data_IF_993701785912
#
_entry.id   IF_993701785912
#
_cell.length_a   1.000
_cell.length_b   1.000
_cell.length_c   1.000
_cell.angle_alpha   90.00
_cell.angle_beta   90.00
_cell.angle_gamma   90.00
#
_symmetry.space_group_name_H-M   'P 1'
#
loop_
_entity.id
_entity.type
_entity.pdbx_description
1 polymer ?
#
# COMPACT_ATOMS: atom_id res chain seq x y z
N UNK A 1 15.47 22.44 15.43
CA UNK A 1 14.94 21.34 15.67
C UNK A 1 16.09 19.94 14.69
N UNK A 2 15.86 19.88 13.67
CA UNK A 2 16.53 19.12 13.48
C UNK A 2 18.31 19.03 13.30
N UNK A 3 18.81 20.42 13.62
CA UNK A 3 19.91 19.99 13.93
C UNK A 3 20.35 19.42 15.45
N UNK A 4 19.21 20.38 16.35
CA UNK A 4 20.12 19.34 17.65
C UNK A 4 19.99 18.19 17.40
N UNK A 5 18.51 17.44 16.78
CA UNK A 5 18.23 15.89 16.71
C UNK A 5 19.31 15.27 16.42
N UNK A 6 20.17 15.99 15.25
CA UNK A 6 21.04 15.54 14.45
C UNK A 6 22.72 15.55 14.93
N UNK A 7 22.57 16.48 16.14
CA UNK A 7 23.73 16.81 16.87
C UNK A 7 23.94 15.80 18.19
N UNK A 8 22.60 15.47 18.58
CA UNK A 8 22.46 14.09 19.73
C UNK A 8 22.76 12.98 19.75
N UNK A 9 21.97 12.45 17.73
CA UNK A 9 22.03 11.50 17.34
C UNK A 9 24.07 11.08 17.25
N UNK A 10 24.68 11.74 16.59
CA UNK A 10 25.97 11.72 16.49
C UNK A 10 26.90 11.63 17.86
N UNK A 11 26.47 12.15 19.05
CA UNK A 11 26.71 12.26 20.27
C UNK A 11 26.47 10.28 20.52
N UNK A 12 25.41 9.83 20.27
CA UNK A 12 25.31 8.53 20.88
C UNK A 12 25.95 7.41 19.94
N UNK A 13 25.71 8.00 19.04
CA UNK A 13 26.71 6.89 17.44
C UNK A 13 28.39 6.94 18.51
N UNK A 14 28.34 8.21 18.54
CA UNK A 14 30.52 8.05 19.33
C UNK A 14 30.25 7.50 20.42
N UNK A 15 29.15 8.00 20.98
CA UNK A 15 29.54 6.90 22.77
C UNK A 15 29.50 5.40 22.51
N UNK A 16 28.26 4.84 21.86
CA UNK A 16 28.47 3.65 21.41
C UNK A 16 29.78 3.06 20.81
N UNK A 17 30.13 3.60 19.92
CA UNK A 17 31.32 3.29 19.24
C UNK A 17 32.66 3.38 19.53
N UNK A 18 32.70 3.98 21.06
CA UNK A 18 34.10 3.78 21.93
C UNK A 18 33.37 2.83 23.43
N UNK A 19 32.36 2.90 23.39
CA UNK A 19 32.08 1.46 24.37
C UNK A 19 32.10 0.07 23.80
N UNK A 20 31.59 -0.20 22.45
CA UNK A 20 32.40 -1.63 21.74
C UNK A 20 33.27 -1.36 20.97
N UNK A 21 34.08 -0.38 21.43
CA UNK A 21 35.77 -0.64 20.77
C UNK A 21 36.43 -1.82 21.17
N UNK A 22 37.14 -2.49 19.95
CA UNK A 22 38.25 -3.91 20.73
C UNK A 22 37.06 -5.00 21.22
N UNK A 23 35.99 -4.93 21.01
CA UNK A 23 35.07 -6.04 21.18
C UNK A 23 34.35 -6.78 19.92
N UNK A 24 34.90 -7.63 19.43
CA UNK A 24 34.00 -7.83 18.08
C UNK A 24 33.18 -8.24 18.05
N UNK A 25 32.72 -9.33 18.87
CA UNK A 25 31.44 -9.61 19.10
C UNK A 25 30.19 -8.42 19.43
N UNK A 26 30.34 -7.59 19.85
CA UNK A 26 29.29 -6.29 20.46
C UNK A 26 29.58 -5.28 19.11
N UNK A 27 30.88 -5.21 18.31
CA UNK A 27 30.94 -4.71 17.06
C UNK A 27 29.93 -4.99 15.90
N UNK A 28 30.52 -6.14 15.84
CA UNK A 28 29.25 -7.24 14.93
C UNK A 28 27.64 -7.23 15.16
N UNK A 29 27.35 -7.12 16.38
CA UNK A 29 25.85 -6.59 16.75
C UNK A 29 25.46 -5.40 16.79
N UNK A 30 26.22 -4.47 16.96
CA UNK A 30 25.77 -3.31 16.55
C UNK A 30 25.85 -2.69 15.48
N UNK A 31 26.56 -3.21 14.86
CA UNK A 31 26.83 -2.82 13.18
C UNK A 31 25.95 -2.53 12.65
N UNK A 32 24.36 -3.54 12.38
CA UNK A 32 23.32 -3.30 11.43
C UNK A 32 22.51 -1.59 11.96
N UNK A 33 23.06 -1.40 13.34
CA UNK A 33 22.15 -0.58 14.01
C UNK A 33 22.82 1.12 13.72
N UNK A 34 24.40 0.74 14.03
CA UNK A 34 25.15 1.85 13.26
C UNK A 34 25.25 2.29 12.24
N UNK A 35 24.91 1.34 11.54
CA UNK A 35 25.06 1.96 10.30
C UNK A 35 23.96 2.44 9.74
N UNK A 36 22.66 2.35 9.94
CA UNK A 36 21.30 3.11 9.83
C UNK A 36 21.44 4.28 10.21
N UNK A 37 21.47 4.50 11.78
CA UNK A 37 21.88 5.71 12.57
C UNK A 37 22.81 6.72 12.01
N UNK A 38 24.07 6.21 11.15
CA UNK A 38 25.09 7.00 10.37
C UNK A 38 23.90 7.48 9.12
N UNK A 39 23.25 6.46 8.45
CA UNK A 39 22.70 6.68 7.08
C UNK A 39 21.43 7.92 7.34
N UNK A 40 20.61 8.08 8.13
CA UNK A 40 19.69 9.02 8.90
C UNK A 40 20.30 10.35 9.10
N UNK A 41 21.61 10.03 10.06
CA UNK A 41 22.09 11.53 10.47
C UNK A 41 22.82 12.19 9.16
N UNK A 42 23.21 11.58 7.88
CA UNK A 42 23.58 11.91 6.96
C UNK A 42 22.66 12.57 6.28
N UNK A 43 21.33 12.07 6.10
CA UNK A 43 20.63 12.22 4.88
C UNK A 43 20.33 13.60 5.12
N UNK A 44 19.92 14.52 4.27
CA UNK A 44 19.18 15.63 3.64
C UNK A 44 18.16 15.74 3.29
N UNK A 45 17.19 16.62 3.51
CA UNK A 45 15.48 16.77 3.55
C UNK A 45 15.29 16.91 1.43
N UNK A 46 16.01 17.26 1.21
CA UNK A 46 16.27 17.56 -0.27
C UNK A 46 16.91 16.14 -1.21
N UNK A 47 17.81 15.66 -0.59
CA UNK A 47 18.13 14.35 -1.13
C UNK A 47 17.56 14.01 -2.42
N UNK A 48 17.92 13.54 -3.07
CA UNK A 48 17.72 12.81 -4.42
C UNK A 48 17.81 11.20 -4.03
N UNK A 49 17.10 10.38 -4.20
CA UNK A 49 17.36 8.76 -4.63
C UNK A 49 17.29 8.40 -3.08
N UNK A 50 17.46 7.32 -2.92
CA UNK A 50 17.50 6.59 -1.94
C UNK A 50 17.67 7.16 -0.29
N UNK A 51 16.26 6.95 0.73
CA UNK A 51 16.83 7.43 2.15
C UNK A 51 15.75 6.37 3.09
N UNK A 52 16.57 6.48 4.19
CA UNK A 52 15.94 5.93 5.28
C UNK A 52 15.17 6.45 5.66
N UNK A 53 13.61 6.34 5.50
CA UNK A 53 12.21 6.89 6.61
C UNK A 53 11.89 6.20 7.60
N UNK A 54 12.26 5.33 7.92
CA UNK A 54 12.18 4.36 9.38
C UNK A 54 13.69 3.55 10.18
N UNK A 55 13.93 4.13 11.37
CA UNK A 55 15.09 3.33 11.73
C UNK A 55 14.50 1.45 11.89
N UNK A 56 13.35 1.51 12.17
CA UNK A 56 13.11 0.13 12.70
C UNK A 56 12.37 -0.71 11.50
N UNK A 57 11.90 0.33 10.84
CA UNK A 57 10.98 -0.52 9.08
C UNK A 57 12.14 -0.01 8.23
N UNK A 58 13.23 -0.30 7.75
CA UNK A 58 13.98 0.17 6.77
C UNK A 58 13.43 0.11 5.45
N UNK A 59 12.35 -0.88 4.72
CA UNK A 59 11.76 -1.29 4.02
C UNK A 59 10.43 -0.17 3.57
N UNK A 60 10.49 0.90 4.59
CA UNK A 60 9.40 1.86 4.11
C UNK A 60 9.81 3.00 3.35
N UNK A 61 9.03 3.11 2.23
CA UNK A 61 8.70 3.86 1.51
C UNK A 61 7.98 5.16 1.24
N UNK A 62 8.48 6.24 0.57
CA UNK A 62 7.66 7.85 0.98
C UNK A 62 6.89 7.76 -0.65
N UNK A 63 5.89 7.93 -0.33
CA UNK A 63 4.59 8.12 -1.60
C UNK A 63 4.30 9.17 -1.90
N UNK A 64 3.84 9.74 -2.72
CA UNK A 64 3.49 10.84 -3.11
C UNK A 64 2.21 10.87 -3.45
N UNK A 65 1.04 11.35 -2.74
CA UNK A 65 -0.01 11.23 -2.39
C UNK A 65 -0.46 13.33 -3.83
N UNK A 66 0.05 13.85 -3.59
CA UNK A 66 0.01 15.19 -4.68
C UNK A 66 -1.50 15.78 -3.78
N UNK A 67 -1.90 15.49 -2.61
CA UNK A 67 -2.29 16.07 -1.48
C UNK A 67 -1.51 17.27 -1.14
N UNK A 68 -1.84 18.29 -0.86
CA UNK A 68 -1.29 19.84 -0.61
C UNK A 68 -1.10 19.71 1.28
N UNK A 69 -2.37 19.02 2.14
CA UNK A 69 -2.21 19.41 3.19
C UNK A 69 -1.46 18.15 4.00
N UNK A 70 -1.64 16.53 2.65
CA UNK A 70 -0.91 15.50 3.24
C UNK A 70 0.07 15.08 1.49
N UNK A 71 1.26 15.47 1.59
CA UNK A 71 1.95 15.43 0.45
C UNK A 71 2.49 13.67 0.05
N UNK A 72 2.97 13.47 1.33
CA UNK A 72 3.25 12.16 1.53
C UNK A 72 2.80 10.95 2.37
N UNK A 73 2.91 9.81 2.16
CA UNK A 73 2.46 8.74 2.96
C UNK A 73 3.42 7.91 2.82
N UNK A 74 4.02 7.28 4.18
CA UNK A 74 4.79 6.13 4.42
C UNK A 74 4.39 4.92 4.80
N UNK A 75 5.34 3.76 3.68
CA UNK A 75 4.91 2.62 4.29
C UNK A 75 4.77 1.72 2.57
N UNK A 76 4.14 0.76 2.21
CA UNK A 76 4.56 -0.33 1.04
C UNK A 76 2.83 0.39 0.60
N UNK A 77 2.99 0.78 -0.92
CA UNK A 77 1.73 0.73 -1.80
C UNK A 77 0.65 -0.57 -1.80
N UNK A 78 -0.57 -0.63 -1.65
CA UNK A 78 -1.00 -1.66 -1.98
C UNK A 78 -1.94 -1.56 -3.19
N UNK A 79 -2.16 -2.39 -3.87
CA UNK A 79 -3.80 -2.65 -4.82
C UNK A 79 -4.79 -3.47 -4.19
N UNK A 80 -5.89 -2.84 -4.68
CA UNK A 80 -7.09 -3.44 -4.00
C UNK A 80 -8.27 -3.50 -4.55
N UNK A 81 -8.45 -4.79 -5.26
CA UNK A 81 -10.06 -5.13 -6.15
C UNK A 81 -10.99 -5.67 -5.02
N UNK A 82 -12.09 -4.81 -5.97
CA UNK A 82 -13.36 -5.04 -4.99
C UNK A 82 -14.71 -5.69 -5.83
N UNK A 83 -15.39 -5.91 -5.46
CA UNK A 83 -16.51 -6.29 -6.86
C UNK A 83 -17.17 -4.83 -7.22
N UNK A 84 -17.80 -4.54 -8.05
CA UNK A 84 -18.61 -3.41 -8.59
C UNK A 84 -19.96 -3.90 -8.30
N UNK A 85 -20.54 -4.84 -8.60
CA UNK A 85 -21.90 -5.02 -8.65
C UNK A 85 -22.77 -4.33 -7.09
N UNK A 86 -23.94 -4.21 -7.17
CA UNK A 86 -24.94 -3.65 -5.80
C UNK A 86 -25.29 -5.13 -5.13
N UNK A 87 -24.34 -5.53 -4.08
CA UNK A 87 -25.13 -7.03 -3.28
C UNK A 87 -25.47 -6.28 -1.76
N UNK A 88 -26.15 -6.91 -1.32
CA UNK A 88 -26.50 -7.25 0.63
C UNK A 88 -24.90 -7.56 1.27
N UNK A 89 -24.99 -6.09 1.64
CA UNK A 89 -23.58 -6.44 2.70
C UNK A 89 -22.23 -5.73 1.88
N UNK A 90 -22.50 -4.89 0.64
CA UNK A 90 -21.73 -3.98 -0.05
C UNK A 90 -20.87 -4.49 -1.15
N UNK A 91 -19.57 -4.00 -1.33
CA UNK A 91 -18.57 -4.54 -2.18
C UNK A 91 -17.77 -5.21 -1.50
N UNK A 92 -16.96 -6.23 -1.68
CA UNK A 92 -16.32 -7.49 -1.50
C UNK A 92 -14.75 -7.71 -2.40
N UNK A 93 -13.87 -7.54 -1.18
CA UNK A 93 -12.08 -7.59 -2.05
C UNK A 93 -12.12 -8.68 -2.10
N UNK A 94 -11.62 -8.95 -3.50
CA UNK A 94 -11.71 -9.94 -4.65
C UNK A 94 -9.71 -9.85 -4.57
N UNK A 95 -9.71 -9.17 -4.28
CA UNK A 95 -7.79 -9.37 -4.05
C UNK A 95 -6.81 -8.08 -3.89
N UNK A 96 -5.97 -8.76 -2.88
CA UNK A 96 -5.35 -7.53 -1.92
C UNK A 96 -4.10 -7.82 -1.95
N UNK A 97 -3.13 -6.97 -2.38
CA UNK A 97 -1.59 -7.22 -2.63
C UNK A 97 -1.00 -5.92 -1.85
N UNK A 98 0.29 -5.75 -1.44
CA UNK A 98 1.37 -5.04 -1.38
C UNK A 98 2.30 -4.84 -2.34
N UNK A 99 2.88 -3.75 -3.08
CA UNK A 99 3.58 -3.53 -4.10
C UNK A 99 4.86 -2.91 -3.73
N UNK A 100 5.17 -3.28 -3.54
CA UNK A 100 6.88 -2.90 -2.72
C UNK A 100 8.00 -2.39 -4.09
N UNK A 101 8.58 -1.45 -3.68
CA UNK A 101 9.35 -0.15 -4.80
C UNK A 101 7.96 0.74 -5.08
N UNK A 102 7.23 0.95 -5.28
CA UNK A 102 6.21 2.26 -5.00
C UNK A 102 6.07 2.10 -7.23
N UNK A 103 5.55 0.88 -8.01
CA UNK A 103 5.70 0.88 -8.87
C UNK A 103 4.17 2.08 -9.01
N UNK A 104 4.41 2.21 -10.65
CA UNK A 104 3.49 2.91 -11.35
C UNK A 104 2.01 2.12 -11.75
N UNK A 105 0.78 2.35 -11.13
CA UNK A 105 -0.21 1.88 -11.14
C UNK A 105 -0.74 1.23 -12.42
N UNK A 106 -0.34 2.00 -13.28
CA UNK A 106 -0.76 1.22 -15.07
C UNK A 106 0.34 0.04 -15.29
N UNK A 107 1.48 0.28 -14.83
CA UNK A 107 2.18 -1.21 -14.90
C UNK A 107 1.67 -2.53 -14.03
N UNK A 108 1.26 -2.55 -13.27
CA UNK A 108 0.73 -3.21 -11.66
C UNK A 108 -0.79 -4.02 -12.74
N UNK A 109 -1.33 -3.62 -13.46
CA UNK A 109 -2.70 -3.92 -13.69
C UNK A 109 -2.89 -4.75 -14.14
N UNK A 110 -2.16 -5.44 -15.52
CA UNK A 110 -2.08 -6.61 -15.78
C UNK A 110 -1.92 -7.59 -14.76
N UNK A 111 -1.46 -7.61 -13.81
CA UNK A 111 -0.73 -8.94 -13.00
C UNK A 111 -1.91 -9.06 -12.10
N UNK A 112 -2.21 -7.41 -11.29
CA UNK A 112 -3.41 -7.63 -10.38
C UNK A 112 -4.88 -8.53 -11.04
N UNK A 113 -5.26 -8.03 -12.34
CA UNK A 113 -6.19 -8.42 -12.96
C UNK A 113 -5.97 -10.23 -12.84
N UNK A 114 -4.78 -10.62 -13.96
CA UNK A 114 -4.72 -12.29 -13.93
C UNK A 114 -4.50 -12.52 -12.80
N UNK A 115 -4.16 -11.88 -11.28
CA UNK A 115 -4.13 -12.57 -10.08
C UNK A 115 -5.43 -12.46 -9.78
N UNK A 116 -6.58 -11.71 -9.55
CA UNK A 116 -7.80 -11.42 -9.66
C UNK A 116 -8.77 -12.65 -10.18
N UNK A 117 -8.48 -12.72 -11.38
CA UNK A 117 -9.42 -14.00 -12.20
C UNK A 117 -8.70 -15.33 -11.80
N UNK A 118 -7.87 -15.44 -11.51
CA UNK A 118 -7.19 -16.86 -10.96
C UNK A 118 -7.81 -17.22 -9.08
N UNK A 119 -7.89 -16.18 -8.67
CA UNK A 119 -8.38 -16.12 -7.25
C UNK A 119 -9.97 -16.30 -7.44
N UNK A 120 -10.48 -15.46 -8.45
CA UNK A 120 -12.35 -15.96 -8.14
C UNK A 120 -12.69 -16.50 -8.83
N UNK A 121 -12.00 -17.42 -10.02
CA UNK A 121 -12.54 -18.52 -11.16
C UNK A 121 -13.14 -17.57 -12.34
N UNK A 122 -13.07 -16.00 -11.80
CA UNK A 122 -14.05 -15.61 -13.00
C UNK A 122 -13.03 -14.54 -13.89
N UNK A 123 -13.46 -14.72 -15.07
CA UNK A 123 -13.00 -13.52 -15.93
C UNK A 123 -13.67 -12.12 -15.77
N UNK A 124 -12.27 -11.23 -15.80
CA UNK A 124 -12.99 -9.68 -15.78
C UNK A 124 -13.20 -8.97 -17.01
N UNK A 125 -14.59 -9.14 -17.82
CA UNK A 125 -14.85 -7.96 -18.43
C UNK A 125 -15.11 -6.44 -18.53
N UNK A 126 -15.40 -6.18 -17.28
CA UNK A 126 -14.89 -4.88 -17.12
C UNK A 126 -14.06 -4.54 -15.79
N UNK A 127 -13.61 -3.17 -15.94
CA UNK A 127 -12.71 -2.70 -14.32
C UNK A 127 -13.35 -1.29 -14.82
N UNK A 128 -13.14 -1.01 -13.28
CA UNK A 128 -13.30 0.77 -13.11
C UNK A 128 -12.38 1.44 -12.27
N UNK A 129 -11.42 1.99 -12.95
CA UNK A 129 -10.58 2.24 -12.04
C UNK A 129 -10.08 3.74 -12.03
N UNK A 130 -8.88 3.91 -10.81
CA UNK A 130 -8.39 5.27 -10.33
C UNK A 130 -7.76 6.01 -11.44
N UNK A 131 -7.58 7.68 -11.43
CA UNK A 131 -7.31 8.19 -12.65
C UNK A 131 -5.58 7.43 -12.34
N UNK A 132 -4.83 7.06 -11.37
CA UNK A 132 -3.71 6.88 -11.05
C UNK A 132 -3.24 5.69 -12.10
N UNK A 133 -4.23 4.81 -12.94
CA UNK A 133 -4.01 4.21 -14.15
C UNK A 133 -3.83 4.42 -15.35
N UNK A 134 -4.12 5.92 -15.91
CA UNK A 134 -3.89 6.19 -16.68
C UNK A 134 -2.73 6.05 -17.83
N UNK A 135 -2.60 5.57 -18.78
CA UNK A 135 -1.46 4.89 -19.73
C UNK A 135 -0.77 3.73 -19.33
N UNK A 136 -2.06 2.89 -18.59
CA UNK A 136 -2.29 0.90 -18.39
C UNK A 136 -1.33 0.71 -19.62
N UNK A 137 -0.92 -0.57 -19.43
CA UNK A 137 -0.68 -1.41 -20.47
C UNK A 137 -1.42 -2.73 -20.48
N UNK A 138 -3.00 -2.81 -19.84
CA UNK A 138 -3.57 -4.12 -19.83
C UNK A 138 -3.98 -4.22 -21.16
N UNK A 139 -4.28 -5.70 -21.19
CA UNK A 139 -4.88 -6.14 -22.71
C UNK A 139 -6.14 -5.66 -22.88
N UNK A 140 -6.37 -4.96 -24.60
CA UNK A 140 -7.20 -4.27 -25.09
C UNK A 140 -8.35 -4.98 -25.16
N UNK A 141 -8.81 -6.12 -24.78
CA UNK A 141 -9.56 -6.99 -24.79
C UNK A 141 -10.91 -7.27 -23.59
N UNK A 142 -10.38 -6.32 -22.77
CA UNK A 142 -10.97 -5.76 -21.50
C UNK A 142 -11.59 -4.56 -21.75
N UNK A 143 -13.13 -4.26 -21.11
CA UNK A 143 -13.53 -3.00 -21.15
C UNK A 143 -13.15 -2.05 -19.74
N UNK A 144 -12.11 -1.76 -20.32
CA UNK A 144 -11.78 -0.34 -18.71
C UNK A 144 -11.67 0.81 -18.99
N UNK A 145 -12.20 1.07 -17.63
CA UNK A 145 -12.74 2.97 -17.70
C UNK A 145 -12.42 3.29 -16.60
N UNK A 146 -11.41 4.33 -16.58
CA UNK A 146 -10.78 5.33 -16.10
C UNK A 146 -11.74 6.38 -15.12
N UNK A 147 -11.36 6.64 -13.82
CA UNK A 147 -11.86 7.70 -13.32
C UNK A 147 -11.93 9.18 -13.89
N UNK A 148 -12.79 9.79 -14.16
CA UNK A 148 -12.93 11.33 -14.91
C UNK A 148 -13.16 11.14 -16.49
N UNK A 149 -12.72 9.90 -17.04
CA UNK A 149 -13.29 9.65 -18.91
C UNK A 149 -14.70 9.76 -19.15
N UNK A 150 -15.13 10.28 -19.97
CA UNK A 150 -16.38 11.16 -20.96
C UNK A 150 -16.46 10.18 -22.04
N UNK A 151 -15.76 9.56 -22.44
CA UNK A 151 -15.89 8.96 -23.73
C UNK A 151 -16.12 7.76 -24.00
N UNK A 152 -17.57 7.31 -24.14
CA UNK A 152 -17.36 5.66 -24.15
C UNK A 152 -18.70 5.41 -22.79
N UNK A 153 -18.88 6.68 -21.82
CA UNK A 153 -19.27 6.46 -20.31
C UNK A 153 -20.59 6.98 -20.41
N UNK A 154 -21.50 6.05 -21.13
CA UNK A 154 -23.19 6.47 -20.70
C UNK A 154 -24.31 5.14 -20.01
N UNK A 155 -25.56 5.54 -19.98
CA UNK A 155 -26.21 4.01 -19.35
C UNK A 155 -25.81 3.56 -18.31
N UNK A 156 -25.42 2.38 -18.23
CA UNK A 156 -25.10 1.34 -17.36
C UNK A 156 -23.64 1.73 -16.68
N UNK A 157 -22.65 2.07 -17.68
CA UNK A 157 -21.28 2.61 -17.16
C UNK A 157 -21.34 3.58 -16.51
N UNK A 158 -21.76 4.25 -17.02
CA UNK A 158 -21.92 6.25 -16.15
C UNK A 158 -22.16 5.59 -14.77
N UNK A 159 -22.94 4.58 -14.23
CA UNK A 159 -24.05 4.19 -13.16
C UNK A 159 -22.21 3.56 -12.17
N UNK A 160 -21.93 2.67 -13.25
CA UNK A 160 -21.07 1.69 -12.52
C UNK A 160 -20.03 1.97 -12.33
N UNK A 161 -19.19 3.10 -13.20
CA UNK A 161 -18.33 4.13 -12.45
C UNK A 161 -18.44 5.26 -11.60
N UNK A 162 -19.91 5.58 -11.04
CA UNK A 162 -20.01 6.16 -10.12
C UNK A 162 -19.91 5.33 -8.55
N UNK A 163 -20.24 4.46 -8.74
CA UNK A 163 -20.39 3.32 -7.80
C UNK A 163 -18.54 2.78 -7.14
N UNK A 164 -17.77 2.82 -8.41
CA UNK A 164 -16.65 2.71 -8.40
C UNK A 164 -15.78 3.59 -6.75
N UNK A 165 -16.69 4.88 -6.43
CA UNK A 165 -16.58 5.60 -5.38
C UNK A 165 -16.56 4.79 -3.95
N UNK A 166 -17.44 3.66 -4.22
CA UNK A 166 -17.67 3.12 -3.22
C UNK A 166 -16.48 2.24 -2.53
N UNK A 167 -15.53 2.10 -3.20
CA UNK A 167 -14.00 1.43 -2.66
C UNK A 167 -13.79 1.97 -1.54
N UNK A 168 -13.69 3.53 -1.74
CA UNK A 168 -13.35 4.30 -0.65
C UNK A 168 -13.39 3.75 0.68
N UNK A 169 -14.56 3.97 0.76
CA UNK A 169 -15.17 3.34 2.01
C UNK A 169 -14.61 2.18 2.23
N UNK A 170 -14.09 1.09 1.75
CA UNK A 170 -14.07 -0.52 1.41
C UNK A 170 -12.41 0.27 2.09
N UNK A 171 -11.57 0.64 1.84
CA UNK A 171 -10.12 1.25 2.02
C UNK A 171 -10.27 1.82 3.18
N UNK A 172 -11.51 2.47 3.66
CA UNK A 172 -11.62 3.03 5.03
C UNK A 172 -11.57 2.06 6.14
N UNK A 173 -12.34 1.24 5.96
CA UNK A 173 -12.33 0.40 6.87
C UNK A 173 -11.55 -0.98 7.00
N UNK A 174 -10.67 -1.24 5.62
CA UNK A 174 -9.36 -2.02 5.73
C UNK A 174 -8.29 -1.08 6.85
N UNK A 175 -8.51 0.44 6.59
CA UNK A 175 -7.25 1.48 7.34
C UNK A 175 -7.64 1.26 9.20
N UNK A 176 -8.91 1.56 9.37
CA UNK A 176 -9.36 2.06 10.26
C UNK A 176 -9.87 0.55 11.37
N UNK A 177 -10.47 -0.17 10.40
CA UNK A 177 -10.86 -1.49 11.45
C UNK A 177 -9.89 -3.12 11.36
N UNK A 178 -9.28 -3.04 10.35
CA UNK A 178 -8.46 -4.22 9.41
C UNK A 178 -7.11 -3.91 9.71
N UNK A 179 -6.63 -2.46 10.44
CA UNK A 179 -5.29 -2.22 10.94
C UNK A 179 -4.37 -2.04 9.57
N UNK A 180 -4.56 -1.86 8.43
CA UNK A 180 -3.83 -1.36 7.21
C UNK A 180 -3.39 0.08 7.30
N UNK A 181 -4.04 0.94 7.86
CA UNK A 181 -3.46 1.96 8.18
C UNK A 181 -1.74 2.02 8.81
N UNK A 182 -1.47 0.92 9.27
CA UNK A 182 -0.22 0.81 10.28
C UNK A 182 -0.12 -0.67 10.21
N UNK A 183 1.67 -1.18 9.81
CA UNK A 183 1.49 -2.45 9.66
C UNK A 183 2.72 -2.66 11.20
N UNK A 184 2.46 -3.58 12.11
CA UNK A 184 2.93 -4.06 12.93
C UNK A 184 3.75 -5.60 12.76
N UNK A 185 3.89 -5.78 11.65
CA UNK A 185 4.52 -7.05 10.89
C UNK A 185 6.51 -5.85 10.37
N UNK A 186 7.06 -6.75 10.62
CA UNK A 186 8.45 -6.33 9.75
C UNK A 186 8.70 -6.75 8.21
N UNK A 187 9.26 -6.22 7.62
CA UNK A 187 9.53 -6.38 6.18
C UNK A 187 8.69 -6.52 5.22
N UNK A 188 9.06 -6.71 3.86
CA UNK A 188 8.19 -7.00 2.90
C UNK A 188 7.19 -7.96 3.00
N UNK A 189 7.85 -8.98 3.25
CA UNK A 189 6.54 -10.14 3.73
C UNK A 189 5.46 -10.06 4.51
N UNK A 190 5.87 -9.03 5.89
CA UNK A 190 5.04 -8.59 6.72
C UNK A 190 4.13 -7.43 6.64
N UNK A 191 4.42 -6.64 5.30
CA UNK A 191 3.82 -5.90 4.42
C UNK A 191 2.78 -6.54 3.78
N UNK A 192 3.08 -7.68 2.83
CA UNK A 192 2.11 -8.81 2.41
C UNK A 192 1.05 -9.03 2.96
N UNK A 193 1.40 -10.08 4.16
CA UNK A 193 0.84 -10.55 4.89
C UNK A 193 -0.64 -9.75 5.58
N UNK A 194 0.25 -8.43 6.27
CA UNK A 194 -0.72 -7.08 6.68
C UNK A 194 -1.64 -6.65 6.07
N UNK A 195 -1.60 -6.66 4.26
CA UNK A 195 -2.93 -6.31 3.37
C UNK A 195 -3.63 -7.42 3.11
N UNK A 196 -3.29 -8.40 2.91
CA UNK A 196 -4.47 -9.97 3.25
C UNK A 196 -5.07 -9.68 4.25
N UNK A 197 -4.16 -9.82 5.62
CA UNK A 197 -5.24 -9.70 6.82
C UNK A 197 -6.08 -8.78 7.66
N UNK A 198 -5.95 -7.01 6.34
CA UNK A 198 -6.64 -6.22 6.66
C UNK A 198 -8.17 -6.40 5.44
N UNK A 199 -7.95 -7.11 4.75
CA UNK A 199 -9.05 -7.47 3.38
C UNK A 199 -9.75 -8.10 3.64
N UNK A 200 -8.99 -9.35 4.79
CA UNK A 200 -9.86 -10.66 5.15
C UNK A 200 -10.78 -10.40 6.17
N UNK A 201 -10.65 -9.61 7.27
CA UNK A 201 -11.15 -8.33 8.62
C UNK A 201 -12.74 -8.09 7.35
N UNK A 202 -12.01 -7.27 6.79
CA UNK A 202 -13.08 -6.77 6.20
C UNK A 202 -14.83 -7.31 5.61
N UNK A 203 -14.26 -8.47 4.68
CA UNK A 203 -15.17 -9.68 4.33
C UNK A 203 -15.80 -10.64 5.62
N UNK A 204 -15.21 -10.76 6.60
CA UNK A 204 -15.80 -10.88 7.90
C UNK A 204 -16.91 -10.32 8.72
N UNK A 205 -15.97 -8.63 8.67
CA UNK A 205 -17.16 -7.48 9.26
C UNK A 205 -18.36 -7.54 8.13
N UNK A 206 -18.20 -7.65 6.96
CA UNK A 206 -19.88 -7.88 6.21
C UNK A 206 -20.55 -8.91 6.16
N UNK A 207 -20.08 -10.31 6.72
CA UNK A 207 -20.74 -11.50 6.99
C UNK A 207 -21.08 -11.62 8.24
N UNK A 208 -22.03 -10.75 8.82
CA UNK A 208 -22.48 -10.81 9.90
C UNK A 208 -23.68 -11.36 9.94
N UNK A 209 -24.30 -12.17 11.07
CA UNK A 209 -25.25 -13.30 10.58
C UNK A 209 -26.60 -12.84 10.89
N UNK A 210 -27.09 -12.63 9.42
CA UNK A 210 -28.44 -11.93 8.18
C UNK A 210 -27.91 -11.95 7.32
N UNK A 211 -26.82 -12.19 6.37
CA UNK A 211 -26.70 -11.99 5.33
C UNK A 211 -26.22 -13.34 4.18
N UNK A 212 -28.01 -14.11 4.07
CA UNK A 212 -27.52 -15.44 3.53
C UNK A 212 -26.48 -14.98 1.92
N UNK A 213 -24.99 -15.83 1.96
CA UNK A 213 -25.10 -15.61 -0.01
C UNK A 213 -25.59 -16.55 -0.41
N UNK A 214 -26.32 -16.26 -1.45
CA UNK A 214 -27.00 -16.49 -2.54
C UNK A 214 -25.49 -16.67 -3.92
N UNK A 215 -25.22 -17.21 -3.88
CA UNK A 215 -24.23 -17.51 -5.26
C UNK A 215 -25.05 -17.75 -6.14
N UNK A 216 -25.42 -17.07 -7.14
CA UNK A 216 -25.58 -17.78 -8.61
C UNK A 216 -25.06 -17.07 -9.77
#
# INVERSE_FOLDING_TARGET
>A
MLRLLRSRLGRIIRDIGRKIAGQPALEEAFAPALSRAHQIRSQQQRQRGWKLYSFHAPEVECIGKGKARAPYEFGVKASIVTTNARAPGGQFVLHANALPGNPYDGHTLAAVIAATEKLSGCAVERGYLDKGYRGHRAAKERRLFISGQRRGVFGVIKRELRRRSAIEAVIGHMKNDGHLGRCWLKGHAGDAANVILSASATISASSSPGSRLSCA
#
